data_IF_868184503373
#
_entry.id   IF_868184503373
#
_cell.length_a   1.000
_cell.length_b   1.000
_cell.length_c   1.000
_cell.angle_alpha   90.00
_cell.angle_beta   90.00
_cell.angle_gamma   90.00
#
_symmetry.space_group_name_H-M   'P 1'
#
loop_
_entity.id
_entity.type
_entity.pdbx_description
1 polymer ?
#
# COMPACT_ATOMS: atom_id res chain seq x y z
N UNK A 1 33.55 -16.15 10.74
CA UNK A 1 32.61 -16.01 9.00
C UNK A 1 31.51 -16.83 9.17
N UNK A 2 30.29 -16.79 9.39
CA UNK A 2 29.59 -17.26 9.35
C UNK A 2 28.06 -16.54 9.13
N UNK A 3 27.28 -16.03 8.14
CA UNK A 3 26.67 -15.08 7.91
C UNK A 3 25.36 -16.41 7.74
N UNK A 4 24.45 -16.69 9.04
CA UNK A 4 23.58 -17.64 8.27
C UNK A 4 22.39 -16.90 7.75
N UNK A 5 22.64 -17.12 6.19
CA UNK A 5 21.58 -17.30 5.09
C UNK A 5 20.17 -17.74 5.89
N UNK A 6 19.19 -17.17 6.26
CA UNK A 6 17.92 -18.21 6.17
C UNK A 6 17.19 -17.65 5.68
N UNK A 7 17.12 -18.16 4.41
CA UNK A 7 16.00 -18.20 2.82
C UNK A 7 14.64 -18.42 4.36
N UNK A 8 14.09 -17.09 3.96
CA UNK A 8 12.96 -17.29 4.26
C UNK A 8 11.75 -18.17 3.46
N UNK A 9 10.86 -18.80 4.00
CA UNK A 9 9.99 -19.69 3.24
C UNK A 9 9.04 -18.57 2.34
N UNK A 10 8.98 -17.60 2.32
CA UNK A 10 7.73 -16.31 1.98
C UNK A 10 8.73 -15.94 0.21
N UNK A 11 7.70 -16.14 -0.43
CA UNK A 11 8.02 -15.72 -2.24
C UNK A 11 7.82 -13.95 -1.88
N UNK A 12 9.22 -14.26 -1.72
CA UNK A 12 9.65 -12.64 -1.07
C UNK A 12 10.85 -12.68 -2.77
N UNK A 13 10.62 -11.63 -4.30
CA UNK A 13 11.96 -11.66 -4.71
C UNK A 13 13.14 -11.72 -4.44
N UNK A 14 13.91 -12.97 -4.52
CA UNK A 14 15.31 -12.75 -3.67
C UNK A 14 16.22 -11.95 -4.37
N UNK A 15 16.12 -10.88 -5.53
CA UNK A 15 16.86 -10.40 -6.06
C UNK A 15 16.07 -8.62 -4.87
N UNK A 16 15.04 -8.41 -4.77
CA UNK A 16 14.97 -7.01 -3.99
C UNK A 16 15.09 -7.60 -2.45
N UNK A 17 15.35 -8.30 -2.08
CA UNK A 17 16.22 -8.72 -0.64
C UNK A 17 17.31 -8.63 -0.83
N UNK A 18 17.96 -8.99 -1.37
CA UNK A 18 19.91 -8.87 -1.89
C UNK A 18 19.98 -7.58 -2.03
N UNK A 19 19.12 -6.61 -2.62
CA UNK A 19 19.41 -5.35 -2.79
C UNK A 19 19.24 -4.46 -2.21
N UNK A 20 18.55 -4.82 -1.37
CA UNK A 20 18.15 -3.71 0.32
C UNK A 20 19.39 -4.36 1.50
N UNK A 21 19.87 -5.65 1.64
CA UNK A 21 20.89 -6.03 2.24
C UNK A 21 22.42 -5.51 1.63
N UNK A 22 22.10 -4.81 0.18
CA UNK A 22 23.42 -4.96 -0.01
C UNK A 22 23.68 -3.08 -0.06
N UNK A 23 22.42 -2.99 -0.15
CA UNK A 23 22.30 -0.97 -0.18
C UNK A 23 22.51 -0.68 1.41
N UNK A 24 21.91 -0.72 2.06
CA UNK A 24 21.17 -0.51 3.63
C UNK A 24 22.25 -1.22 4.65
N UNK A 25 22.94 -2.57 4.49
CA UNK A 25 23.53 -2.97 5.67
C UNK A 25 22.43 -4.09 6.77
N UNK A 26 21.12 -3.96 6.42
CA UNK A 26 19.90 -4.33 7.62
C UNK A 26 18.86 -5.11 6.40
N UNK A 27 18.55 -6.18 7.38
CA UNK A 27 17.69 -6.68 7.15
C UNK A 27 15.74 -5.74 7.59
N UNK A 28 15.39 -5.22 6.97
CA UNK A 28 13.81 -3.96 7.25
C UNK A 28 13.40 -4.48 8.13
N UNK A 29 13.52 -6.00 8.23
CA UNK A 29 12.19 -6.79 9.01
C UNK A 29 12.76 -6.97 10.62
N UNK A 30 12.66 -6.95 11.40
CA UNK A 30 12.67 -7.59 12.73
C UNK A 30 12.12 -8.61 13.42
N UNK A 31 12.93 -9.61 13.70
CA UNK A 31 12.30 -11.20 13.97
C UNK A 31 11.59 -11.71 14.41
N UNK A 32 10.39 -11.18 15.24
CA UNK A 32 9.99 -11.30 16.44
C UNK A 32 8.05 -10.99 16.12
N UNK A 33 7.79 -9.98 14.48
CA UNK A 33 6.06 -9.83 14.75
C UNK A 33 6.10 -9.47 13.24
N UNK A 34 6.31 -10.64 12.47
CA UNK A 34 6.06 -10.85 10.83
C UNK A 34 5.04 -11.07 10.08
N UNK A 35 3.80 -10.63 11.16
CA UNK A 35 2.50 -11.40 10.73
C UNK A 35 1.94 -9.72 10.13
N UNK A 36 2.40 -8.77 10.59
CA UNK A 36 1.76 -7.56 10.25
C UNK A 36 2.34 -6.15 10.05
N UNK A 37 2.22 -6.44 8.54
CA UNK A 37 3.00 -4.94 7.67
C UNK A 37 2.95 -3.90 8.80
N UNK A 38 2.08 -3.72 9.15
CA UNK A 38 1.53 -2.02 10.18
C UNK A 38 3.14 -1.83 11.57
N UNK A 39 3.53 -3.34 12.01
CA UNK A 39 4.76 -2.98 12.74
C UNK A 39 5.72 -3.21 12.49
N UNK A 40 5.82 -3.21 11.06
CA UNK A 40 7.33 -3.03 10.57
C UNK A 40 7.66 -2.19 9.51
N UNK A 41 6.78 -1.76 8.96
CA UNK A 41 6.62 -0.08 8.31
C UNK A 41 6.34 1.18 8.31
N UNK A 42 6.95 1.89 8.43
CA UNK A 42 6.99 3.11 9.73
C UNK A 42 7.19 4.61 8.50
N UNK A 43 7.41 4.08 7.23
CA UNK A 43 7.84 4.84 5.82
C UNK A 43 6.44 5.89 5.57
N UNK A 44 7.50 7.11 5.13
CA UNK A 44 5.67 8.04 4.41
C UNK A 44 5.39 8.02 3.52
N UNK A 45 5.94 6.44 2.85
CA UNK A 45 5.51 6.03 1.13
C UNK A 45 4.22 6.41 0.84
N UNK A 46 3.79 6.67 -0.24
CA UNK A 46 2.52 6.69 -0.58
C UNK A 46 1.14 5.24 -0.52
N UNK A 47 2.16 4.51 -0.78
CA UNK A 47 1.72 2.89 -0.52
C UNK A 47 2.87 1.91 -0.67
N UNK A 48 2.77 1.05 0.43
CA UNK A 48 3.69 0.17 0.97
C UNK A 48 2.98 -0.99 0.69
N UNK A 49 3.67 -1.53 0.16
CA UNK A 49 3.45 -2.98 -0.71
C UNK A 49 4.77 -4.08 -0.10
N UNK A 50 4.03 -5.51 0.39
CA UNK A 50 4.96 -6.54 0.92
C UNK A 50 4.31 -7.78 -0.02
N UNK A 51 5.13 -8.35 -1.02
CA UNK A 51 4.54 -9.57 -1.70
C UNK A 51 4.94 -10.61 -1.41
N UNK A 52 4.67 -10.92 -0.01
CA UNK A 52 5.20 -11.82 1.00
C UNK A 52 3.42 -11.37 1.58
N UNK A 53 3.07 -11.26 1.80
CA UNK A 53 1.51 -11.06 2.59
C UNK A 53 0.35 -10.33 2.01
N UNK A 54 -0.73 -10.94 1.90
CA UNK A 54 -1.92 -10.49 1.52
C UNK A 54 -2.42 -9.29 1.96
N UNK A 55 -1.65 -7.99 2.20
CA UNK A 55 -1.59 -6.78 2.98
C UNK A 55 -0.89 -5.91 2.45
N UNK A 56 -1.30 -4.56 2.44
CA UNK A 56 -1.14 -3.36 1.66
C UNK A 56 -1.16 -2.24 2.63
N UNK A 57 -0.18 -1.48 3.36
CA UNK A 57 -0.55 -0.13 3.18
C UNK A 57 -0.48 1.34 2.79
N UNK A 58 -1.99 1.96 2.82
CA UNK A 58 -2.09 3.09 1.97
C UNK A 58 -1.81 3.92 3.21
N UNK A 59 -1.19 5.13 2.82
CA UNK A 59 -0.66 6.47 3.12
C UNK A 59 -1.11 7.82 2.44
N UNK A 60 -2.78 7.72 3.04
CA UNK A 60 -3.67 8.76 2.25
C UNK A 60 -2.72 9.97 3.04
N UNK A 61 -2.94 11.05 1.87
CA UNK A 61 -3.13 12.76 2.41
C UNK A 61 -4.29 13.79 2.59
N UNK A 62 -4.68 13.82 3.50
CA UNK A 62 -6.84 14.35 3.14
C UNK A 62 -6.37 15.70 3.42
N UNK A 63 -5.48 16.47 3.68
CA UNK A 63 -5.11 17.52 4.41
C UNK A 63 -6.30 19.07 3.95
N UNK A 64 -6.28 19.08 2.76
CA UNK A 64 -7.50 19.96 2.28
C UNK A 64 -8.82 19.80 2.35
N UNK A 65 -8.88 18.63 2.90
CA UNK A 65 -10.71 17.98 3.58
C UNK A 65 -10.99 17.97 4.86
N UNK A 66 -12.24 18.35 5.18
CA UNK A 66 -12.66 17.82 6.42
C UNK A 66 -13.63 17.04 6.07
N UNK A 67 -14.48 16.57 7.44
CA UNK A 67 -15.98 16.10 7.18
C UNK A 67 -17.19 16.66 6.96
N UNK A 68 -16.76 18.28 6.81
CA UNK A 68 -17.92 19.14 6.09
C UNK A 68 -17.50 19.28 5.07
N UNK A 69 -16.76 19.09 4.19
CA UNK A 69 -16.42 19.29 3.15
C UNK A 69 -17.52 18.72 2.11
N UNK A 70 -17.50 19.28 0.83
CA UNK A 70 -18.93 18.59 0.13
C UNK A 70 -18.11 17.25 -0.99
N UNK A 71 -18.35 16.52 -1.78
CA UNK A 71 -18.49 15.23 -1.93
C UNK A 71 -17.58 15.77 -3.35
N UNK A 72 -17.45 16.38 -4.19
CA UNK A 72 -16.24 17.05 -5.06
C UNK A 72 -15.12 17.32 -4.38
N UNK A 73 -14.57 18.03 -3.34
CA UNK A 73 -13.52 18.57 -2.69
C UNK A 73 -13.14 17.15 -2.30
N UNK A 74 -13.77 16.21 -1.73
CA UNK A 74 -13.74 14.62 -1.26
C UNK A 74 -12.69 14.38 -2.29
N UNK A 75 -13.40 13.79 -3.42
CA UNK A 75 -13.14 13.41 -4.66
C UNK A 75 -12.04 13.98 -5.09
N UNK A 76 -11.81 14.94 -5.30
CA UNK A 76 -10.55 16.06 -5.90
C UNK A 76 -9.45 15.65 -4.61
N UNK A 77 -9.28 15.30 -3.60
CA UNK A 77 -8.25 15.00 -2.69
C UNK A 77 -8.14 13.63 -3.22
N UNK A 78 -8.97 12.36 -2.95
CA UNK A 78 -8.62 11.55 -3.42
C UNK A 78 -8.07 11.22 -4.73
N UNK A 79 -8.23 11.92 -5.99
CA UNK A 79 -7.74 11.58 -7.33
C UNK A 79 -6.37 12.26 -6.99
N UNK A 80 -5.86 13.19 -6.73
CA UNK A 80 -4.42 13.83 -6.22
C UNK A 80 -3.80 12.92 -5.25
N UNK A 81 -4.38 11.84 -4.59
CA UNK A 81 -3.34 10.46 -3.82
C UNK A 81 -3.51 9.90 -4.80
N UNK A 82 -4.21 8.87 -5.99
CA UNK A 82 -4.37 8.28 -6.62
C UNK A 82 -3.49 8.62 -7.50
N UNK A 83 -2.81 9.75 -8.24
CA UNK A 83 -2.20 10.53 -9.15
C UNK A 83 -0.64 10.06 -8.83
N UNK A 84 -0.11 10.25 -7.20
CA UNK A 84 0.96 9.97 -6.86
C UNK A 84 1.09 8.88 -6.89
N UNK A 85 0.28 7.65 -6.50
CA UNK A 85 -0.01 6.30 -6.34
C UNK A 85 0.35 5.98 -7.23
N UNK A 86 -0.15 6.36 -8.65
CA UNK A 86 0.14 5.41 -9.89
C UNK A 86 1.33 6.17 -10.13
N UNK A 87 2.36 6.79 -9.85
CA UNK A 87 3.91 6.77 -10.10
C UNK A 87 4.55 5.70 -9.72
N UNK A 88 3.98 5.07 -8.77
CA UNK A 88 5.10 3.99 -8.50
C UNK A 88 4.80 2.31 -8.09
N UNK A 89 3.76 2.07 -9.00
CA UNK A 89 3.47 0.79 -9.22
C UNK A 89 2.38 0.47 -10.81
N UNK A 90 2.71 -0.55 -11.27
CA UNK A 90 1.75 -0.86 -12.56
C UNK A 90 1.98 -2.18 -12.55
N UNK A 91 0.28 -3.02 -13.07
CA UNK A 91 0.66 -4.20 -12.90
C UNK A 91 0.91 -5.16 -14.82
N UNK A 92 0.57 -6.13 -14.78
CA UNK A 92 0.80 -7.00 -16.11
C UNK A 92 0.11 -6.04 -16.94
N UNK A 93 -1.12 -6.10 -16.55
CA UNK A 93 -2.33 -5.52 -17.98
C UNK A 93 -2.72 -3.78 -17.27
N UNK A 94 -3.14 -3.70 -18.25
CA UNK A 94 -3.62 -1.69 -17.92
C UNK A 94 -4.96 -2.21 -17.12
N UNK A 95 -5.79 -3.26 -17.57
CA UNK A 95 -7.05 -3.29 -16.87
C UNK A 95 -6.70 -4.01 -15.39
N UNK A 96 -5.95 -4.33 -15.28
CA UNK A 96 -5.29 -5.03 -13.81
C UNK A 96 -4.80 -3.51 -13.02
N UNK A 97 -4.21 -3.07 -13.73
CA UNK A 97 -3.42 -1.63 -13.50
C UNK A 97 -5.22 -0.74 -12.87
N UNK A 98 -5.79 -0.28 -13.76
CA UNK A 98 -7.19 0.31 -13.49
C UNK A 98 -7.67 -0.41 -12.40
N UNK A 99 -8.31 -1.34 -12.22
CA UNK A 99 -8.89 -2.25 -11.41
C UNK A 99 -8.02 -1.79 -10.13
N UNK A 100 -7.18 -2.44 -9.80
CA UNK A 100 -6.05 -2.15 -8.24
C UNK A 100 -6.57 -0.88 -8.26
N UNK A 101 -6.01 0.56 -8.75
CA UNK A 101 -6.20 1.56 -8.53
C UNK A 101 -7.76 2.03 -8.42
N UNK A 102 -8.60 1.57 -8.88
CA UNK A 102 -10.36 1.70 -8.64
C UNK A 102 -10.81 1.32 -7.27
N UNK A 103 -9.83 -0.10 -6.61
CA UNK A 103 -10.13 -0.38 -5.39
C UNK A 103 -9.09 0.56 -4.36
N UNK A 104 -8.71 1.15 -4.43
CA UNK A 104 -7.73 1.93 -3.19
C UNK A 104 -8.33 3.20 -3.50
N UNK A 105 -9.11 3.83 -4.72
CA UNK A 105 -10.16 4.93 -4.78
C UNK A 105 -10.99 5.05 -3.65
N UNK A 106 -12.24 3.99 -3.51
CA UNK A 106 -13.26 3.36 -2.99
C UNK A 106 -13.00 3.19 -1.79
N UNK A 107 -11.59 2.52 -1.11
CA UNK A 107 -11.00 2.64 0.02
C UNK A 107 -10.79 4.15 0.64
N UNK A 108 -10.28 4.79 -0.14
CA UNK A 108 -10.28 6.57 0.20
C UNK A 108 -11.31 7.51 0.01
N UNK A 109 -12.53 6.70 -0.54
CA UNK A 109 -13.45 7.57 -0.14
C UNK A 109 -14.18 7.02 0.85
N UNK A 110 -14.10 5.95 0.95
CA UNK A 110 -14.75 5.18 2.21
C UNK A 110 -14.04 5.90 3.56
N UNK A 111 -13.17 5.98 3.61
CA UNK A 111 -12.58 6.62 4.51
C UNK A 111 -12.97 8.18 5.11
N UNK A 112 -13.44 9.01 3.70
CA UNK A 112 -13.88 9.98 3.71
C UNK A 112 -15.27 10.42 4.14
N UNK A 113 -15.39 9.17 4.36
CA UNK A 113 -17.56 8.97 4.93
C UNK A 113 -17.97 9.04 3.77
N UNK A 114 -17.66 8.66 2.32
CA UNK A 114 -18.56 8.82 1.60
C UNK A 114 -18.70 7.24 1.36
N UNK A 115 -20.38 6.76 0.82
CA UNK A 115 -21.14 5.37 0.16
C UNK A 115 -20.63 4.76 -0.48
N UNK A 116 -18.91 4.84 -0.81
CA UNK A 116 -18.01 3.95 -1.70
C UNK A 116 -17.03 3.08 -1.09
N UNK A 117 -17.62 1.85 -0.80
CA UNK A 117 -17.28 0.74 -0.01
C UNK A 117 -16.74 -0.46 -1.58
N UNK A 118 -15.66 -1.24 -1.11
CA UNK A 118 -15.18 -2.17 -2.51
C UNK A 118 -16.42 -3.56 -1.74
N UNK A 119 -16.38 -4.18 -3.02
CA UNK A 119 -17.28 -5.18 -2.84
C UNK A 119 -16.49 -6.51 -2.24
N UNK A 120 -16.64 -7.51 -2.10
CA UNK A 120 -15.85 -8.78 -1.90
C UNK A 120 -15.20 -9.08 -2.46
N UNK A 121 -15.52 -9.36 -3.54
CA UNK A 121 -15.28 -9.39 -4.93
C UNK A 121 -14.10 -8.66 -5.63
N UNK A 122 -14.32 -7.50 -5.46
CA UNK A 122 -13.35 -6.48 -5.59
C UNK A 122 -11.73 -6.71 -4.62
N UNK A 123 -12.48 -6.93 -3.46
CA UNK A 123 -11.21 -6.73 -2.36
C UNK A 123 -10.58 -8.43 -3.31
N UNK A 124 -11.37 -9.15 -3.08
CA UNK A 124 -10.18 -10.97 -3.66
C UNK A 124 -9.35 -10.43 -5.06
N UNK A 125 -9.99 -9.76 -5.59
CA UNK A 125 -9.55 -9.77 -6.92
C UNK A 125 -7.57 -8.54 -6.41
N UNK A 126 -8.28 -7.53 -5.69
CA UNK A 126 -7.09 -6.21 -5.93
C UNK A 126 -6.29 -7.28 -5.12
N UNK A 127 -6.39 -8.37 -3.53
CA UNK A 127 -5.09 -8.74 -3.15
C UNK A 127 -4.74 -9.81 -3.91
N UNK A 128 -5.25 -10.38 -4.90
CA UNK A 128 -4.55 -11.22 -6.25
C UNK A 128 -3.42 -10.63 -6.80
N UNK A 129 -4.01 -9.60 -7.22
CA UNK A 129 -3.09 -8.22 -8.07
C UNK A 129 -1.80 -8.14 -7.00
N UNK A 130 -1.52 -8.37 -6.02
CA UNK A 130 -0.86 -7.61 -5.08
C UNK A 130 0.60 -7.88 -5.33
N UNK A 131 0.74 -9.95 -5.66
CA UNK A 131 2.31 -10.10 -5.91
C UNK A 131 2.41 -10.01 -7.25
N UNK A 132 2.28 -9.60 -8.47
CA UNK A 132 2.32 -9.04 -9.41
C UNK A 132 2.28 -7.90 -9.56
N UNK A 133 2.29 -6.76 -8.98
CA UNK A 133 2.59 -5.44 -8.98
C UNK A 133 4.27 -5.25 -9.28
N UNK A 134 4.39 -4.57 -10.10
CA UNK A 134 6.06 -4.12 -10.77
C UNK A 134 6.21 -2.94 -10.40
N UNK A 135 7.14 -2.42 -9.80
CA UNK A 135 8.04 -1.11 -9.20
C UNK A 135 8.15 -0.65 -10.35
N UNK A 136 7.36 0.81 -10.82
CA UNK A 136 7.93 1.64 -11.63
C UNK A 136 9.02 2.86 -11.40
N UNK A 137 9.26 2.97 -10.24
CA UNK A 137 10.05 4.36 -9.81
C UNK A 137 10.94 3.54 -8.32
N UNK A 138 12.08 4.31 -8.29
CA UNK A 138 12.31 4.28 -6.51
C UNK A 138 11.74 5.30 -5.87
N UNK A 139 11.65 4.99 -4.53
CA UNK A 139 10.37 5.72 -3.52
C UNK A 139 11.61 6.23 -2.93
N UNK A 140 12.72 7.21 -3.61
CA UNK A 140 13.21 8.35 -3.10
C UNK A 140 12.94 9.75 -3.64
N UNK A 141 11.94 9.66 -3.62
CA UNK A 141 11.51 11.44 -4.02
C UNK A 141 9.82 11.62 -2.88
N UNK A 142 9.98 11.64 -1.99
CA UNK A 142 8.51 12.15 -1.25
C UNK A 142 7.58 12.80 -2.18
N UNK A 143 6.12 12.64 -2.03
CA UNK A 143 5.03 13.08 -3.06
C UNK A 143 4.85 14.82 -2.90
N UNK A 144 5.12 15.40 -4.05
CA UNK A 144 5.51 16.78 -4.38
C UNK A 144 4.54 17.43 -4.34
N UNK A 145 3.24 16.79 -3.96
CA UNK A 145 1.89 17.52 -4.33
C UNK A 145 1.20 17.22 -2.88
N UNK A 146 0.98 16.38 -2.34
CA UNK A 146 0.38 15.87 -1.37
C UNK A 146 1.14 16.15 0.16
N UNK A 147 0.37 17.12 0.75
CA UNK A 147 0.43 17.71 2.07
C UNK A 147 -0.21 17.79 3.14
N UNK A 148 -0.19 17.41 4.31
CA UNK A 148 -0.68 17.15 5.60
C UNK A 148 -0.39 16.02 5.87
N UNK A 149 -1.04 15.85 7.39
CA UNK A 149 -0.49 14.72 8.30
C UNK A 149 -0.76 13.07 6.92
N UNK A 150 -0.44 12.12 7.35
CA UNK A 150 -1.09 10.90 6.69
C UNK A 150 -1.56 10.08 7.89
N UNK A 151 -2.68 9.65 6.81
CA UNK A 151 -3.59 9.11 7.30
C UNK A 151 -2.95 7.24 6.86
N UNK A 152 -3.11 6.62 7.45
CA UNK A 152 -2.53 5.46 6.88
C UNK A 152 -4.15 4.13 7.46
N UNK A 153 -4.33 4.02 6.18
CA UNK A 153 -4.79 2.40 5.86
C UNK A 153 -4.40 1.26 5.30
N UNK A 154 -4.91 0.48 6.76
CA UNK A 154 -4.17 -0.90 6.67
C UNK A 154 -5.14 -2.15 6.15
N UNK A 155 -4.59 -2.37 5.12
CA UNK A 155 -5.54 -3.67 4.28
C UNK A 155 -5.20 -4.86 4.48
N UNK A 156 -6.04 -5.86 4.97
CA UNK A 156 -5.28 -6.84 5.04
C UNK A 156 -6.68 -8.06 4.87
N UNK A 157 -6.16 -9.45 3.95
CA UNK A 157 -7.16 -10.39 4.06
C UNK A 157 -6.58 -11.58 5.70
N UNK A 158 -7.54 -11.45 7.00
CA UNK A 158 -7.14 -12.43 7.96
C UNK A 158 -8.92 -13.21 8.17
N UNK A 159 -8.37 -14.32 8.07
CA UNK A 159 -9.42 -15.30 8.58
C UNK A 159 -10.26 -15.69 7.15
N UNK A 160 -10.17 -15.15 5.98
CA UNK A 160 -10.86 -15.36 4.93
C UNK A 160 -11.89 -14.06 4.66
N UNK A 161 -11.04 -13.00 5.39
CA UNK A 161 -12.28 -11.61 5.64
C UNK A 161 -11.50 -10.71 5.46
N UNK A 162 -11.57 -10.14 4.37
CA UNK A 162 -10.94 -8.70 3.72
C UNK A 162 -11.66 -7.53 4.95
N UNK A 163 -10.31 -6.54 5.39
CA UNK A 163 -10.54 -5.58 6.40
C UNK A 163 -9.17 -4.60 6.05
N UNK A 164 -9.62 -3.22 6.49
CA UNK A 164 -9.12 -2.41 5.80
C UNK A 164 -9.41 -0.89 6.89
N UNK A 165 -8.48 -0.89 7.74
CA UNK A 165 -8.71 -0.44 8.77
C UNK A 165 -7.35 0.95 8.97
N UNK A 166 -8.33 2.28 10.05
CA UNK A 166 -7.12 3.25 10.53
C UNK A 166 -6.52 3.02 11.25
N UNK A 167 -4.98 2.65 10.85
CA UNK A 167 -4.32 2.72 12.26
C UNK A 167 -3.31 3.96 12.64
N UNK A 168 -3.29 4.77 11.63
CA UNK A 168 -2.60 6.13 11.97
C UNK A 168 -3.62 7.30 11.57
#
# INVERSE_FOLDING_TARGET
>A
PNALVRLSDRLSNPYSLFENFACYGKYKYLSSKLDLLEDIDFSEDVIVIDSSLPAVLLNFRFASVSARNNTEDKQKVIEENIEEMQKLYNLATESDTVMFYNVIRQIGYWQLGLNMQPTEAELKKFFLLIPTVIRMQEISQKPGRLLGPIITVSCRLWDGLFDCQRIR
#
